data_IF_057305080688
#
_entry.id   IF_057305080688
#
_cell.length_a   1.000
_cell.length_b   1.000
_cell.length_c   1.000
_cell.angle_alpha   90.00
_cell.angle_beta   90.00
_cell.angle_gamma   90.00
#
_symmetry.space_group_name_H-M   'P 1'
#
loop_
_entity.id
_entity.type
_entity.pdbx_description
1 polymer ?
#
# COMPACT_ATOMS: atom_id res chain seq x y z
N UNK A 1 15.27 -15.13 -19.39
CA UNK A 1 15.42 -14.01 -20.28
C UNK A 1 16.04 -12.91 -19.46
N UNK A 2 16.76 -11.84 -20.07
CA UNK A 2 17.55 -10.65 -19.77
C UNK A 2 16.37 -9.53 -19.79
N UNK A 3 16.37 -8.93 -18.55
CA UNK A 3 14.95 -8.36 -18.49
C UNK A 3 15.71 -6.35 -18.54
N UNK A 4 16.33 -6.49 -19.56
CA UNK A 4 16.75 -5.69 -20.68
C UNK A 4 15.38 -4.55 -21.35
N UNK A 5 14.45 -3.83 -20.53
CA UNK A 5 13.37 -2.90 -21.43
C UNK A 5 12.38 -3.42 -20.76
N UNK A 6 11.96 -3.89 -19.98
CA UNK A 6 10.89 -4.59 -19.35
C UNK A 6 10.52 -3.18 -18.40
N UNK A 7 9.47 -2.22 -18.77
CA UNK A 7 8.93 -1.49 -17.43
C UNK A 7 7.43 -1.22 -17.43
N UNK A 8 6.88 -1.19 -16.04
CA UNK A 8 6.03 -1.59 -15.68
C UNK A 8 5.18 -0.35 -15.11
N UNK A 9 3.43 -0.08 -15.08
CA UNK A 9 2.84 0.76 -14.15
C UNK A 9 1.83 0.84 -13.25
N UNK A 10 2.56 1.12 -12.46
CA UNK A 10 1.79 0.93 -10.87
C UNK A 10 1.23 2.22 -10.57
N UNK A 11 -0.19 2.16 -10.18
CA UNK A 11 -0.86 3.55 -9.84
C UNK A 11 -1.58 2.94 -8.66
N UNK A 12 -1.60 4.49 -7.70
CA UNK A 12 -1.99 4.28 -7.00
C UNK A 12 -3.71 4.79 -6.51
N UNK A 13 -5.07 4.42 -6.05
CA UNK A 13 -6.36 4.88 -6.19
C UNK A 13 -7.09 4.64 -5.06
N UNK A 14 -6.14 5.46 -4.02
CA UNK A 14 -6.83 5.36 -2.46
C UNK A 14 -5.49 5.50 -1.59
N UNK A 15 -6.19 6.26 -1.05
CA UNK A 15 -5.05 6.61 0.37
C UNK A 15 -5.60 6.63 2.16
N UNK A 16 -6.77 6.18 2.06
CA UNK A 16 -7.15 5.99 3.24
C UNK A 16 -8.82 5.28 3.06
N UNK A 17 -9.09 4.81 4.23
CA UNK A 17 -10.90 4.58 4.06
C UNK A 17 -11.67 5.10 4.38
N UNK A 18 -12.61 6.23 3.07
CA UNK A 18 -13.09 7.43 3.08
C UNK A 18 -12.72 8.60 1.99
N UNK A 19 -11.93 8.12 1.12
CA UNK A 19 -10.66 8.75 0.51
C UNK A 19 -11.81 8.68 -1.21
N UNK A 20 -11.65 9.32 -1.98
CA UNK A 20 -12.12 9.70 -3.46
C UNK A 20 -12.57 8.15 -3.60
N UNK A 21 -14.03 8.20 -3.75
CA UNK A 21 -14.51 6.99 -4.32
C UNK A 21 -14.72 6.38 -5.61
N UNK A 22 -14.46 7.86 -6.53
CA UNK A 22 -13.62 7.75 -7.97
C UNK A 22 -12.49 7.84 -8.44
N UNK A 23 -11.63 8.00 -7.60
CA UNK A 23 -10.15 7.13 -8.03
C UNK A 23 -10.18 5.96 -8.46
N UNK A 24 -10.58 5.05 -7.95
CA UNK A 24 -10.15 3.67 -9.24
C UNK A 24 -10.95 3.49 -9.83
N UNK A 25 -11.69 4.25 -10.54
CA UNK A 25 -12.30 4.14 -11.46
C UNK A 25 -11.72 5.16 -13.16
N UNK A 26 -11.43 6.15 -12.05
CA UNK A 26 -10.25 7.41 -13.35
C UNK A 26 -9.12 6.66 -13.04
N UNK A 27 -8.38 5.54 -12.26
CA UNK A 27 -7.01 4.97 -12.91
C UNK A 27 -7.15 3.97 -13.80
N UNK A 28 -8.40 3.25 -13.72
CA UNK A 28 -8.38 2.13 -14.48
C UNK A 28 -9.00 2.56 -15.81
N UNK A 29 -10.08 3.57 -16.07
CA UNK A 29 -10.66 3.69 -17.00
C UNK A 29 -9.41 5.12 -17.73
N UNK A 30 -8.33 5.34 -17.25
CA UNK A 30 -7.67 6.60 -17.45
C UNK A 30 -6.95 6.29 -18.93
N UNK A 31 -6.11 7.06 -19.50
CA UNK A 31 -5.82 6.92 -20.97
C UNK A 31 -4.29 6.28 -21.19
N UNK A 32 -3.61 5.85 -19.84
CA UNK A 32 -2.17 5.15 -19.55
C UNK A 32 -2.66 3.79 -19.18
N UNK A 33 -1.98 3.07 -20.01
CA UNK A 33 -2.12 1.89 -19.71
C UNK A 33 -1.29 1.26 -18.19
N UNK A 34 -2.29 0.98 -17.61
CA UNK A 34 -1.85 0.39 -15.86
C UNK A 34 -1.61 -1.31 -16.38
N UNK A 35 -0.38 -1.68 -15.60
CA UNK A 35 -0.18 -3.10 -15.05
C UNK A 35 -0.89 -3.70 -13.99
N UNK A 36 -0.97 -1.93 -12.81
CA UNK A 36 -1.18 -2.98 -11.40
C UNK A 36 -1.75 -1.68 -10.89
N UNK A 37 -3.03 -1.53 -9.94
CA UNK A 37 -3.40 -0.68 -8.98
C UNK A 37 -3.37 -1.25 -7.92
N UNK A 38 -2.73 -0.36 -6.61
CA UNK A 38 -2.56 -0.47 -5.49
C UNK A 38 -3.85 0.59 -4.82
N UNK A 39 -4.33 -0.34 -3.71
CA UNK A 39 -5.42 0.75 -2.82
C UNK A 39 -4.93 0.44 -1.68
N UNK A 40 -4.85 1.53 -1.27
CA UNK A 40 -4.65 1.52 0.36
C UNK A 40 -5.93 1.84 1.40
N UNK A 41 -6.29 1.42 2.09
CA UNK A 41 -7.49 1.64 3.00
C UNK A 41 -7.18 1.74 5.02
N UNK A 42 -6.12 1.42 5.16
CA UNK A 42 -5.98 1.25 6.48
C UNK A 42 -4.85 1.85 7.24
N UNK A 43 -5.38 2.97 7.69
CA UNK A 43 -5.21 3.51 8.65
C UNK A 43 -5.30 3.10 10.59
N UNK A 44 -4.24 3.27 11.33
CA UNK A 44 -4.57 2.79 12.53
C UNK A 44 -5.87 2.53 13.09
N UNK A 45 -6.98 4.00 13.14
CA UNK A 45 -7.79 4.50 13.44
C UNK A 45 -8.76 3.07 12.75
N UNK A 46 -9.01 2.61 11.45
CA UNK A 46 -9.51 1.99 10.38
C UNK A 46 -9.56 0.74 10.97
N UNK A 47 -8.72 0.03 11.69
CA UNK A 47 -8.24 -1.57 12.17
C UNK A 47 -9.24 -1.31 13.33
N UNK A 48 -9.26 -0.59 14.03
CA UNK A 48 -10.61 -0.52 15.50
C UNK A 48 -11.84 -0.05 14.96
N UNK A 49 -11.90 0.25 14.45
CA UNK A 49 -13.51 0.65 13.56
C UNK A 49 -13.93 -0.70 13.00
N UNK A 50 -13.03 -1.51 12.02
CA UNK A 50 -13.62 -2.67 11.70
C UNK A 50 -13.11 -4.11 11.99
N UNK A 51 -12.34 -3.87 13.23
CA UNK A 51 -12.46 -4.72 14.57
C UNK A 51 -14.31 -4.73 15.30
N UNK A 52 -14.37 -3.38 15.55
CA UNK A 52 -15.85 -3.17 16.06
C UNK A 52 -17.10 -3.64 15.03
N UNK A 53 -16.89 -3.58 13.90
CA UNK A 53 -17.61 -3.90 12.79
C UNK A 53 -17.95 -5.63 12.95
N UNK A 54 -16.93 -6.21 12.77
CA UNK A 54 -16.79 -7.49 13.22
C UNK A 54 -16.77 -7.96 14.15
N UNK A 55 -16.85 -7.46 14.96
CA UNK A 55 -17.60 -8.41 16.71
C UNK A 55 -19.26 -8.36 16.89
N UNK A 56 -19.95 -6.90 16.12
CA UNK A 56 -21.39 -7.03 15.60
C UNK A 56 -21.37 -8.07 14.64
N UNK A 57 -20.75 -8.49 13.71
CA UNK A 57 -21.07 -9.14 12.63
C UNK A 57 -19.76 -9.80 11.98
N UNK A 58 -19.87 -11.10 12.83
CA UNK A 58 -18.50 -11.87 11.75
C UNK A 58 -17.86 -11.64 10.09
N UNK A 59 -19.48 -11.68 9.57
CA UNK A 59 -19.24 -11.10 7.89
C UNK A 59 -18.35 -10.20 7.63
N UNK A 60 -18.47 -9.15 8.53
CA UNK A 60 -17.73 -7.78 8.21
C UNK A 60 -15.98 -7.81 8.95
N UNK A 61 -15.46 -6.86 9.06
CA UNK A 61 -14.36 -6.25 9.03
C UNK A 61 -13.04 -5.84 8.09
N UNK A 62 -13.40 -5.36 6.87
CA UNK A 62 -13.55 -5.57 5.61
C UNK A 62 -13.37 -4.05 5.20
N UNK A 63 -13.17 -3.10 4.48
CA UNK A 63 -13.50 -1.94 3.83
C UNK A 63 -14.86 -2.08 2.82
N UNK A 64 -15.95 -3.16 2.88
CA UNK A 64 -17.00 -2.87 2.10
C UNK A 64 -17.05 -1.90 0.77
N UNK A 65 -16.84 -0.67 0.91
CA UNK A 65 -16.33 0.21 -0.46
C UNK A 65 -15.80 0.00 -1.57
N UNK A 66 -14.54 -0.76 -1.28
CA UNK A 66 -13.76 -1.27 -2.01
C UNK A 66 -14.41 -2.51 -3.24
N UNK A 67 -15.41 -3.61 -2.39
CA UNK A 67 -16.40 -4.39 -3.22
C UNK A 67 -17.24 -3.89 -3.48
N UNK A 68 -18.06 -2.74 -3.84
CA UNK A 68 -19.12 -1.80 -4.43
C UNK A 68 -17.89 -0.82 -5.59
N UNK A 69 -16.74 -0.33 -5.26
CA UNK A 69 -16.45 0.59 -6.25
C UNK A 69 -15.73 -0.34 -7.77
N UNK A 70 -14.80 -1.67 -7.14
CA UNK A 70 -14.26 -2.56 -8.06
C UNK A 70 -15.75 -3.69 -8.70
N UNK A 71 -16.57 -3.67 -8.41
CA UNK A 71 -17.30 -4.29 -8.95
C UNK A 71 -18.08 -4.11 -10.41
N UNK A 72 -18.26 -2.44 -10.67
CA UNK A 72 -18.50 -1.74 -12.03
C UNK A 72 -17.32 -1.94 -13.03
N UNK A 73 -16.24 -2.48 -12.22
CA UNK A 73 -14.70 -2.31 -13.13
C UNK A 73 -14.45 -3.32 -13.39
N UNK A 74 -14.39 -4.48 -12.71
CA UNK A 74 -13.95 -5.91 -12.93
C UNK A 74 -13.72 -6.41 -14.31
N UNK A 75 -14.56 -5.90 -15.28
CA UNK A 75 -14.65 -6.23 -16.73
C UNK A 75 -13.36 -5.16 -17.58
N UNK A 76 -13.85 -4.16 -16.79
CA UNK A 76 -12.44 -3.56 -17.50
C UNK A 76 -11.70 -3.53 -17.35
N UNK A 77 -10.82 -3.76 -15.92
CA UNK A 77 -9.38 -4.14 -15.28
C UNK A 77 -8.73 -5.67 -15.88
N UNK A 78 -9.99 -6.49 -16.00
CA UNK A 78 -9.58 -7.91 -16.70
C UNK A 78 -9.01 -7.40 -18.25
N UNK A 79 -9.93 -6.80 -19.34
CA UNK A 79 -10.12 -6.65 -20.26
C UNK A 79 -9.08 -6.12 -20.60
N UNK A 80 -8.00 -4.92 -19.81
CA UNK A 80 -7.25 -4.03 -19.82
C UNK A 80 -5.94 -4.95 -19.12
N UNK A 81 -5.71 -6.02 -18.68
CA UNK A 81 -5.03 -6.63 -18.14
C UNK A 81 -4.48 -6.23 -16.75
N UNK A 82 -5.36 -5.78 -16.01
CA UNK A 82 -5.29 -5.03 -14.92
C UNK A 82 -5.12 -5.45 -13.57
N UNK A 83 -3.86 -5.69 -12.51
CA UNK A 83 -3.63 -6.51 -11.33
C UNK A 83 -3.79 -5.44 -10.54
N UNK A 84 -4.89 -5.96 -8.93
CA UNK A 84 -5.31 -5.38 -8.06
C UNK A 84 -4.51 -5.78 -6.89
N UNK A 85 -3.95 -4.86 -6.16
CA UNK A 85 -3.28 -5.22 -4.82
C UNK A 85 -3.75 -4.56 -3.39
N UNK A 86 -4.26 -5.05 -2.74
CA UNK A 86 -5.33 -4.22 -1.99
C UNK A 86 -5.15 -4.73 -0.46
N UNK A 87 -5.34 -3.61 0.67
CA UNK A 87 -5.54 -4.09 2.21
C UNK A 87 -6.89 -3.78 2.56
N UNK A 88 -7.88 -3.71 1.89
CA UNK A 88 -9.21 -3.25 1.64
C UNK A 88 -9.48 -4.88 3.00
N UNK A 89 -9.22 -5.71 3.31
CA UNK A 89 -9.31 -6.94 3.56
C UNK A 89 -9.18 -6.66 5.42
N UNK A 90 -8.46 -5.28 5.78
CA UNK A 90 -8.77 -5.31 6.96
C UNK A 90 -7.92 -6.52 8.09
N UNK A 91 -9.50 -7.02 8.84
CA UNK A 91 -9.25 -7.58 10.01
C UNK A 91 -9.85 -8.82 9.58
N UNK A 92 -10.85 -8.66 8.43
CA UNK A 92 -11.43 -10.18 8.08
C UNK A 92 -10.88 -9.75 6.28
N UNK A 93 -9.86 -10.72 5.85
CA UNK A 93 -9.30 -10.61 4.67
C UNK A 93 -10.42 -11.64 3.63
N UNK A 94 -10.55 -12.57 4.54
CA UNK A 94 -11.13 -13.73 4.10
C UNK A 94 -12.58 -12.70 3.21
N UNK A 95 -13.27 -12.63 4.49
CA UNK A 95 -14.81 -12.01 4.43
C UNK A 95 -14.97 -10.89 2.95
N UNK A 96 -14.12 -9.93 3.17
CA UNK A 96 -13.26 -9.32 1.92
C UNK A 96 -13.48 -10.09 0.70
N UNK A 97 -12.83 -11.26 0.43
CA UNK A 97 -12.75 -11.93 -0.81
C UNK A 97 -13.56 -12.89 -1.38
N UNK A 98 -14.54 -13.18 -0.25
CA UNK A 98 -15.76 -14.31 -0.15
C UNK A 98 -16.98 -13.07 -0.97
N UNK A 99 -16.92 -11.46 -0.43
CA UNK A 99 -18.07 -10.82 -1.08
C UNK A 99 -16.97 -10.19 -2.54
N UNK A 100 -15.98 -10.58 -2.97
CA UNK A 100 -15.72 -10.62 -4.51
C UNK A 100 -16.03 -11.43 -4.95
N UNK A 101 -15.78 -12.62 -4.86
CA UNK A 101 -16.57 -13.94 -5.33
C UNK A 101 -17.79 -14.35 -5.21
N UNK A 102 -18.87 -13.32 -4.67
CA UNK A 102 -20.55 -13.23 -4.96
C UNK A 102 -20.57 -12.83 -5.84
N UNK A 103 -20.01 -11.41 -6.20
CA UNK A 103 -19.81 -10.18 -7.44
C UNK A 103 -19.71 -10.55 -8.51
N UNK A 104 -18.38 -11.67 -8.59
CA UNK A 104 -18.21 -12.22 -9.85
C UNK A 104 -19.28 -12.71 -10.88
N UNK A 105 -19.29 -13.85 -10.50
CA UNK A 105 -20.83 -14.52 -11.06
C UNK A 105 -21.59 -13.79 -11.89
N UNK A 106 -22.48 -12.93 -10.93
CA UNK A 106 -23.32 -11.78 -11.36
C UNK A 106 -22.78 -10.73 -12.44
N UNK A 107 -21.37 -10.65 -12.98
CA UNK A 107 -20.98 -9.80 -14.03
C UNK A 107 -20.45 -10.82 -15.03
N UNK A 108 -20.87 -11.89 -15.41
CA UNK A 108 -20.29 -13.12 -16.13
C UNK A 108 -18.86 -13.25 -15.77
N UNK A 109 -18.09 -12.90 -14.93
CA UNK A 109 -16.37 -13.00 -15.07
C UNK A 109 -16.34 -14.53 -14.00
N UNK A 110 -14.81 -14.65 -15.17
CA UNK A 110 -14.16 -16.00 -13.68
C UNK A 110 -13.02 -14.34 -12.81
N UNK A 111 -13.07 -14.71 -11.87
CA UNK A 111 -12.33 -13.95 -10.94
C UNK A 111 -11.37 -14.47 -10.24
N UNK A 112 -10.37 -14.32 -9.96
CA UNK A 112 -8.72 -15.21 -9.00
C UNK A 112 -8.96 -14.50 -8.10
N UNK A 113 -8.67 -14.43 -6.74
CA UNK A 113 -8.85 -13.58 -5.82
C UNK A 113 -7.62 -14.59 -4.96
N UNK A 114 -6.02 -13.83 -5.23
CA UNK A 114 -5.36 -14.31 -3.70
C UNK A 114 -5.62 -13.98 -2.70
N UNK A 115 -5.51 -14.18 -1.37
CA UNK A 115 -5.82 -14.01 0.12
C UNK A 115 -4.46 -13.92 0.59
N UNK A 116 -3.67 -12.84 1.22
CA UNK A 116 -2.89 -12.72 2.09
C UNK A 116 -3.44 -12.60 3.56
N UNK A 117 -3.55 -13.83 4.43
CA UNK A 117 -3.94 -13.43 6.06
C UNK A 117 -2.45 -14.08 6.77
N UNK A 118 -2.92 -14.15 8.05
CA UNK A 118 -1.72 -13.93 9.43
C UNK A 118 -1.11 -13.00 10.47
N UNK A 119 -1.78 -11.87 9.66
CA UNK A 119 -1.45 -10.58 10.28
C UNK A 119 -1.67 -10.43 11.88
N UNK A 120 -2.93 -11.31 11.92
CA UNK A 120 -3.70 -11.17 13.13
C UNK A 120 -3.16 -12.11 14.19
N UNK A 121 -1.94 -11.33 15.51
CA UNK A 121 -1.64 -12.18 16.30
C UNK A 121 -2.68 -12.36 17.97
N UNK A 122 -3.35 -11.65 18.01
CA UNK A 122 -3.95 -11.22 19.13
C UNK A 122 -4.00 -12.56 20.17
N UNK A 123 -4.19 -13.63 19.49
CA UNK A 123 -4.31 -15.06 20.33
C UNK A 123 -2.98 -15.39 21.37
N UNK A 124 -1.98 -14.86 20.19
CA UNK A 124 -0.50 -15.08 20.37
C UNK A 124 -0.10 -14.32 21.42
N UNK A 125 -0.33 -12.76 21.37
CA UNK A 125 0.20 -11.72 22.15
C UNK A 125 0.54 -11.60 23.66
N UNK A 126 0.06 -12.41 24.74
CA UNK A 126 0.60 -13.19 25.70
C UNK A 126 1.98 -13.30 26.06
N UNK A 127 1.86 -14.47 24.87
CA UNK A 127 3.57 -15.11 24.34
C UNK A 127 4.68 -14.44 24.10
N UNK A 128 4.11 -13.50 23.13
CA UNK A 128 5.21 -12.75 21.81
C UNK A 128 5.99 -11.41 22.92
N UNK A 129 4.57 -11.27 23.64
CA UNK A 129 5.42 -9.60 24.82
C UNK A 129 6.36 -10.38 25.85
N UNK A 130 6.74 -11.43 26.11
CA UNK A 130 7.97 -12.14 26.70
C UNK A 130 8.65 -12.67 26.01
N UNK A 131 9.26 -12.45 24.69
CA UNK A 131 9.91 -12.54 23.63
C UNK A 131 10.78 -11.25 23.87
N UNK A 132 12.18 -11.44 23.56
CA UNK A 132 13.24 -10.34 23.67
C UNK A 132 13.10 -9.36 22.78
N UNK A 133 12.75 -7.97 23.16
CA UNK A 133 12.73 -7.03 21.89
C UNK A 133 10.95 -6.80 22.01
N UNK A 134 10.15 -7.66 22.45
CA UNK A 134 9.04 -7.55 22.15
C UNK A 134 7.88 -6.91 23.53
N UNK A 135 8.71 -6.63 24.33
CA UNK A 135 8.01 -6.41 25.77
C UNK A 135 6.53 -4.71 25.29
N UNK A 136 7.10 -4.22 23.94
CA UNK A 136 6.02 -2.89 23.91
C UNK A 136 5.55 -2.05 24.91
N UNK A 137 6.58 -1.79 25.84
CA UNK A 137 6.46 -0.68 27.01
C UNK A 137 6.40 0.53 26.24
N UNK A 138 5.48 1.32 26.88
CA UNK A 138 5.22 2.43 26.55
C UNK A 138 6.38 3.67 26.34
N UNK A 139 6.51 4.36 25.25
CA UNK A 139 7.68 5.06 24.97
C UNK A 139 8.06 6.28 25.56
N UNK A 140 6.44 6.68 26.16
CA UNK A 140 6.44 8.40 26.94
C UNK A 140 6.76 7.96 28.51
N UNK A 141 6.05 7.15 28.86
CA UNK A 141 5.95 6.94 30.64
C UNK A 141 6.35 5.35 30.81
N UNK A 142 7.16 4.30 29.80
CA UNK A 142 7.81 3.28 30.10
C UNK A 142 6.40 2.27 31.01
N UNK A 143 5.35 2.38 31.38
CA UNK A 143 4.64 1.61 31.66
C UNK A 143 5.02 0.39 30.75
N UNK A 144 4.32 -0.54 31.52
CA UNK A 144 4.71 -2.08 31.17
C UNK A 144 2.99 -2.28 30.54
N UNK A 145 2.94 -3.19 28.95
CA UNK A 145 1.82 -3.11 28.03
C UNK A 145 1.34 -4.63 29.18
N UNK A 146 1.73 -5.11 30.07
CA UNK A 146 0.72 -6.11 30.74
C UNK A 146 -0.42 -5.23 31.40
N UNK A 147 -0.29 -4.16 31.96
CA UNK A 147 -1.75 -3.81 32.13
C UNK A 147 -2.71 -3.34 30.92
N UNK A 148 -3.03 -3.65 29.71
CA UNK A 148 -3.79 -3.66 28.48
C UNK A 148 -3.80 -4.80 27.81
N UNK A 149 -2.82 -5.42 28.11
CA UNK A 149 -3.06 -6.93 27.24
C UNK A 149 -4.50 -7.59 27.65
N UNK A 150 -5.22 -7.41 28.50
CA UNK A 150 -6.64 -8.41 28.63
C UNK A 150 -7.68 -7.91 27.96
N UNK A 151 -7.40 -6.38 27.90
CA UNK A 151 -8.10 -5.43 27.04
C UNK A 151 -8.22 -5.13 25.44
N UNK A 152 -7.12 -5.92 25.17
CA UNK A 152 -6.85 -6.11 23.59
C UNK A 152 -7.97 -6.59 22.68
N UNK A 153 -8.10 -5.70 21.87
CA UNK A 153 -9.52 -5.67 20.85
C UNK A 153 -8.68 -6.19 19.45
N UNK A 154 -7.68 -6.03 19.02
CA UNK A 154 -6.60 -6.43 17.62
C UNK A 154 -5.26 -6.18 17.70
N UNK A 155 -4.81 -7.33 17.20
CA UNK A 155 -3.07 -7.11 17.47
C UNK A 155 -2.67 -7.41 15.81
N UNK A 156 -2.10 -6.77 15.17
CA UNK A 156 -2.12 -7.05 13.65
C UNK A 156 -0.44 -6.80 13.12
N UNK A 157 -0.14 -7.80 12.25
CA UNK A 157 1.41 -7.42 12.34
C UNK A 157 1.31 -6.83 10.63
N UNK A 158 2.42 -5.41 10.69
CA UNK A 158 2.66 -5.31 9.42
C UNK A 158 3.34 -6.25 8.38
N UNK A 159 2.92 -7.04 7.38
CA UNK A 159 3.66 -7.62 6.65
C UNK A 159 4.61 -6.95 5.71
N UNK A 160 5.77 -7.09 5.16
CA UNK A 160 6.18 -6.47 3.98
C UNK A 160 5.52 -7.12 2.29
N UNK A 161 6.25 -6.85 1.83
CA UNK A 161 6.13 -7.18 0.24
C UNK A 161 5.97 -8.84 0.13
N UNK A 162 7.03 -9.41 0.82
CA UNK A 162 7.13 -11.12 0.16
C UNK A 162 5.75 -11.98 0.42
N UNK A 163 5.01 -11.85 1.18
CA UNK A 163 3.65 -12.59 0.96
C UNK A 163 2.50 -12.26 0.27
N UNK A 164 2.85 -10.98 -0.21
CA UNK A 164 2.27 -10.45 -1.08
C UNK A 164 2.23 -10.86 -2.91
N UNK A 165 4.01 -10.75 -2.37
CA UNK A 165 4.89 -11.57 -3.92
C UNK A 165 4.29 -12.78 -4.39
N UNK A 166 4.27 -13.42 -3.25
CA UNK A 166 4.03 -15.72 -3.05
C UNK A 166 2.59 -15.55 -3.53
N UNK A 167 1.67 -14.75 -2.97
CA UNK A 167 0.52 -14.50 -3.78
C UNK A 167 0.34 -14.40 -5.62
N UNK A 168 0.98 -13.12 -5.75
CA UNK A 168 1.23 -12.53 -7.08
C UNK A 168 1.41 -13.98 -7.97
N UNK A 169 2.09 -14.68 -7.60
CA UNK A 169 3.16 -16.07 -8.00
C UNK A 169 2.05 -16.84 -8.82
N UNK A 170 0.84 -16.77 -7.93
CA UNK A 170 -0.63 -18.03 -8.42
C UNK A 170 -1.39 -17.19 -9.54
N UNK A 171 -0.86 -16.02 -10.13
CA UNK A 171 -1.76 -14.93 -11.28
C UNK A 171 -3.14 -14.43 -11.12
N UNK A 172 -3.09 -13.85 -10.04
CA UNK A 172 -4.43 -13.67 -9.21
C UNK A 172 -4.96 -12.13 -10.35
N UNK A 173 -5.88 -12.21 -10.63
CA UNK A 173 -6.47 -11.01 -10.95
C UNK A 173 -6.70 -10.24 -9.93
N UNK A 174 -6.91 -10.19 -8.88
CA UNK A 174 -6.92 -9.46 -7.15
C UNK A 174 -5.97 -10.11 -5.89
N UNK A 175 -5.04 -9.32 -5.69
CA UNK A 175 -4.80 -9.75 -4.29
C UNK A 175 -5.47 -9.17 -2.98
N UNK A 176 -5.90 -9.21 -2.02
CA UNK A 176 -6.32 -8.92 -1.18
C UNK A 176 -5.28 -9.66 0.10
N UNK A 177 -5.21 -8.35 1.03
CA UNK A 177 -4.74 -8.44 2.09
C UNK A 177 -5.61 -8.32 3.51
N UNK A 178 -4.56 -8.52 4.56
CA UNK A 178 -5.35 -8.16 6.10
C UNK A 178 -3.91 -6.90 5.96
N UNK A 179 -3.52 -6.77 7.44
CA UNK A 179 -2.17 -5.79 7.48
C UNK A 179 -1.28 -5.97 7.21
N UNK A 180 -0.85 -4.76 5.72
CA UNK A 180 0.64 -5.24 5.01
C UNK A 180 1.09 -4.03 5.34
N UNK A 181 2.36 -3.32 4.64
CA UNK A 181 2.36 -2.32 4.88
C UNK A 181 2.35 -1.27 3.27
N UNK A 182 1.83 0.13 3.19
CA UNK A 182 0.84 0.60 2.44
C UNK A 182 1.92 0.20 0.94
N UNK A 183 3.40 0.70 1.29
CA UNK A 183 4.38 0.65 0.25
C UNK A 183 4.55 -0.77 0.01
N UNK A 184 4.26 -1.76 0.97
CA UNK A 184 4.59 -3.44 0.39
C UNK A 184 3.75 -3.69 -0.77
N UNK A 185 2.67 -3.50 -0.77
CA UNK A 185 1.55 -3.43 -1.57
C UNK A 185 1.83 -3.24 -3.23
N UNK A 186 3.06 -1.87 -3.41
CA UNK A 186 3.43 -1.26 -4.68
C UNK A 186 4.97 -2.52 -4.70
N UNK A 187 5.69 -2.32 -3.40
CA UNK A 187 7.10 -3.12 -3.67
C UNK A 187 6.91 -4.60 -3.92
N UNK A 188 5.42 -4.99 -3.51
CA UNK A 188 5.39 -6.66 -4.25
C UNK A 188 5.37 -6.62 -5.30
N UNK A 189 4.53 -5.74 -6.18
CA UNK A 189 4.47 -5.44 -7.77
C UNK A 189 5.70 -5.76 -9.10
N UNK A 190 6.77 -4.68 -8.15
CA UNK A 190 8.04 -4.41 -8.77
C UNK A 190 8.75 -5.81 -8.47
N UNK A 191 8.86 -6.64 -7.34
CA UNK A 191 9.56 -7.58 -6.74
C UNK A 191 9.19 -8.94 -7.90
N UNK A 192 7.61 -8.85 -8.08
CA UNK A 192 7.15 -9.71 -8.87
C UNK A 192 7.44 -10.06 -10.09
N UNK A 193 7.39 -8.64 -10.74
CA UNK A 193 7.44 -8.47 -12.10
C UNK A 193 9.20 -8.44 -12.65
N UNK A 194 9.96 -7.85 -11.97
CA UNK A 194 11.25 -7.80 -12.02
C UNK A 194 12.60 -8.94 -10.99
N UNK A 195 11.61 -10.07 -10.36
CA UNK A 195 12.39 -11.04 -9.76
C UNK A 195 13.23 -10.71 -8.62
N UNK A 196 13.63 -9.99 -7.88
CA UNK A 196 13.89 -9.50 -7.65
C UNK A 196 14.48 -10.00 -6.23
N UNK A 197 15.72 -10.72 -5.59
CA UNK A 197 15.97 -11.01 -4.07
C UNK A 197 15.54 -10.43 -3.07
N UNK A 198 15.40 -10.92 -2.24
CA UNK A 198 15.31 -10.33 -0.55
C UNK A 198 16.66 -9.55 -0.65
N UNK A 199 17.39 -10.28 -0.86
CA UNK A 199 19.36 -9.38 -1.09
C UNK A 199 19.62 -8.38 -1.41
N UNK A 200 18.30 -7.90 -2.46
CA UNK A 200 18.46 -6.80 -3.68
C UNK A 200 18.30 -5.76 -2.59
N UNK A 201 18.75 -5.08 -1.30
CA UNK A 201 18.52 -3.98 -0.53
C UNK A 201 18.06 -3.07 -1.52
N UNK A 202 19.03 -2.14 -2.35
CA UNK A 202 18.84 -0.99 -3.15
C UNK A 202 17.29 -1.58 -3.84
N UNK A 203 17.72 -2.11 -4.50
CA UNK A 203 15.86 -2.12 -5.35
C UNK A 203 14.94 -2.04 -4.65
N UNK A 204 14.95 -2.83 -3.35
CA UNK A 204 13.90 -2.87 -2.18
C UNK A 204 13.88 -1.70 -2.06
N UNK A 205 14.89 -0.63 -1.45
CA UNK A 205 14.53 0.34 -1.18
C UNK A 205 14.09 1.47 -1.95
N UNK A 206 14.23 1.50 -3.06
CA UNK A 206 13.68 1.70 -4.65
C UNK A 206 12.49 1.61 -4.70
N UNK A 207 12.22 0.27 -4.04
CA UNK A 207 10.00 0.12 -4.41
C UNK A 207 9.53 0.70 -2.72
N UNK A 208 10.28 0.28 -1.75
CA UNK A 208 9.61 1.20 -0.41
C UNK A 208 9.35 2.66 -0.93
N UNK A 209 10.38 3.67 -1.21
CA UNK A 209 10.60 4.91 -1.62
C UNK A 209 8.83 5.15 -3.03
N UNK A 210 9.08 4.11 -4.36
CA UNK A 210 8.16 4.15 -5.09
C UNK A 210 6.72 3.86 -3.74
N UNK A 211 6.71 3.25 -3.70
CA UNK A 211 5.34 3.22 -3.02
C UNK A 211 5.69 4.15 -1.80
N UNK A 212 5.50 4.90 -0.80
CA UNK A 212 5.61 6.20 -0.10
C UNK A 212 5.35 7.16 -0.97
N UNK A 213 5.72 7.24 -2.04
CA UNK A 213 5.35 8.37 -2.88
C UNK A 213 4.12 8.10 -3.17
N UNK A 214 3.48 7.02 -3.82
CA UNK A 214 2.62 6.69 -4.21
C UNK A 214 0.96 6.13 -3.29
N UNK A 215 1.43 6.32 -1.74
CA UNK A 215 0.66 6.06 -0.90
C UNK A 215 0.02 7.33 -0.61
N UNK A 216 -1.36 7.53 0.09
CA UNK A 216 -2.10 8.83 0.84
C UNK A 216 -2.31 9.39 -0.25
N UNK A 217 -2.98 8.76 -1.37
CA UNK A 217 -3.99 9.32 -2.17
C UNK A 217 -3.42 10.60 -3.31
N UNK A 218 -3.99 11.81 -3.47
CA UNK A 218 -3.38 12.78 -4.57
C UNK A 218 -1.75 13.22 -4.00
N UNK A 219 -1.57 12.94 -2.92
CA UNK A 219 -0.38 14.31 -2.23
C UNK A 219 0.21 14.68 -3.13
N UNK A 220 1.27 13.35 -4.11
CA UNK A 220 2.35 13.62 -4.58
C UNK A 220 1.82 14.33 -5.88
N UNK A 221 0.53 14.69 -6.29
CA UNK A 221 0.01 14.87 -7.56
C UNK A 221 -0.84 16.28 -7.13
N UNK A 222 -0.31 17.30 -6.06
CA UNK A 222 -0.75 18.29 -5.91
C UNK A 222 -2.26 18.75 -4.59
N UNK A 223 -2.63 17.45 -4.22
CA UNK A 223 -3.69 17.11 -3.19
C UNK A 223 -3.25 17.64 -1.98
N UNK A 224 -1.96 17.83 -1.37
CA UNK A 224 -1.94 18.19 -0.30
C UNK A 224 0.06 19.16 -0.10
N UNK A 225 -0.58 19.98 -1.20
CA UNK A 225 0.42 21.05 -1.13
C UNK A 225 0.62 21.87 -1.03
N UNK A 226 1.89 22.58 -0.12
CA UNK A 226 2.43 23.70 0.16
C UNK A 226 1.99 25.13 -0.79
N UNK A 227 2.00 24.80 -1.84
CA UNK A 227 1.98 26.27 -2.88
C UNK A 227 0.84 25.77 -4.10
N UNK A 228 -0.55 25.30 -3.34
CA UNK A 228 -1.57 24.64 -3.91
C UNK A 228 -2.17 25.27 -5.23
N UNK A 229 -1.94 26.52 -5.27
CA UNK A 229 -2.24 28.04 -6.34
C UNK A 229 -1.44 27.43 -7.88
N UNK A 230 -0.39 26.69 -7.17
CA UNK A 230 0.31 25.92 -8.74
C UNK A 230 -0.54 24.91 -9.21
N UNK A 231 -1.49 24.70 -8.42
CA UNK A 231 -2.11 23.38 -8.89
C UNK A 231 -3.32 23.47 -9.62
N UNK A 232 -3.49 23.22 -10.97
CA UNK A 232 -4.36 23.82 -12.19
C UNK A 232 -5.72 23.27 -11.92
N UNK A 233 -6.14 22.29 -11.17
CA UNK A 233 -7.93 21.61 -11.14
C UNK A 233 -7.33 20.71 -9.53
N UNK A 234 -8.39 20.76 -8.92
CA UNK A 234 -8.77 19.77 -7.77
C UNK A 234 -10.02 18.99 -7.75
N UNK A 235 -10.69 19.34 -8.53
CA UNK A 235 -12.04 18.63 -9.19
C UNK A 235 -11.93 17.31 -9.37
N UNK A 236 -10.75 17.16 -10.63
CA UNK A 236 -10.86 15.73 -10.68
C UNK A 236 -9.44 15.06 -10.38
N UNK A 237 -8.55 15.66 -9.24
CA UNK A 237 -6.77 15.53 -9.03
C UNK A 237 -6.79 13.99 -9.82
N UNK A 238 -5.56 13.93 -10.55
CA UNK A 238 -5.09 12.69 -10.96
C UNK A 238 -4.03 12.29 -9.58
N UNK A 239 -4.76 10.81 -9.85
CA UNK A 239 -4.05 9.98 -8.14
C UNK A 239 -2.28 9.24 -9.26
N UNK A 240 -1.43 9.63 -8.12
CA UNK A 240 0.10 9.48 -8.74
C UNK A 240 -0.32 7.68 -9.55
N UNK A 241 0.97 7.96 -10.67
CA UNK A 241 1.49 6.95 -11.29
C UNK A 241 3.14 7.15 -11.47
N UNK A 242 3.38 5.25 -11.00
CA UNK A 242 5.07 5.02 -11.77
C UNK A 242 4.88 4.19 -12.33
N UNK A 243 6.06 4.99 -13.67
CA UNK A 243 6.65 4.06 -14.40
C UNK A 243 8.27 3.59 -13.84
N UNK A 244 8.48 1.99 -13.60
CA UNK A 244 8.88 1.31 -12.66
C UNK A 244 10.25 0.45 -13.75
N UNK A 245 11.27 0.82 -13.79
CA UNK A 245 12.16 -0.13 -13.85
C UNK A 245 12.89 -1.36 -13.47
N UNK A 246 13.29 -2.19 -13.86
CA UNK A 246 13.73 -2.94 -13.16
C UNK A 246 15.26 -3.13 -12.97
N UNK A 247 15.88 -2.09 -12.90
CA UNK A 247 16.83 -1.61 -12.04
C UNK A 247 16.18 -0.72 -10.66
N UNK A 248 15.40 -0.43 -10.53
CA UNK A 248 14.91 0.33 -9.16
C UNK A 248 14.46 1.34 -9.76
N UNK A 249 14.80 2.23 -10.63
CA UNK A 249 14.78 3.99 -11.36
C UNK A 249 13.53 4.03 -11.76
N UNK A 250 12.43 5.11 -11.79
CA UNK A 250 10.78 5.06 -11.77
C UNK A 250 11.04 6.77 -12.18
N UNK A 251 9.59 7.08 -12.87
CA UNK A 251 9.33 8.41 -12.97
C UNK A 251 7.70 8.34 -12.36
N UNK A 252 7.65 9.23 -11.53
CA UNK A 252 6.29 9.85 -11.07
C UNK A 252 5.51 10.36 -11.96
N UNK A 253 4.83 10.16 -12.11
CA UNK A 253 3.65 10.71 -13.13
C UNK A 253 1.88 10.76 -13.05
N UNK A 254 0.95 11.11 -13.73
CA UNK A 254 -0.21 10.91 -13.50
C UNK A 254 -1.06 10.87 -15.03
N UNK A 255 -2.29 10.54 -14.75
CA UNK A 255 -3.03 10.56 -16.34
C UNK A 255 -2.85 11.47 -17.01
N UNK A 256 -2.51 12.09 -18.43
CA UNK A 256 -2.96 12.93 -19.28
C UNK A 256 -3.77 14.03 -18.95
N UNK A 257 -4.08 14.68 -19.06
CA UNK A 257 -5.56 15.19 -18.75
C UNK A 257 -6.08 15.45 -17.46
N UNK A 258 -5.88 14.64 -16.51
CA UNK A 258 -6.06 14.97 -15.12
C UNK A 258 -6.03 16.30 -14.67
N UNK A 259 -6.29 16.93 -13.61
CA UNK A 259 -6.14 17.99 -12.65
C UNK A 259 -4.71 17.26 -11.84
N UNK A 260 -4.23 18.10 -11.01
CA UNK A 260 -3.33 17.93 -10.28
C UNK A 260 -2.19 18.60 -10.77
N UNK A 261 -1.09 18.87 -10.02
CA UNK A 261 0.66 18.91 -10.45
C UNK A 261 1.81 17.77 -10.42
N UNK A 262 2.23 17.37 -11.12
CA UNK A 262 3.38 16.43 -10.79
C UNK A 262 4.69 17.19 -10.84
N UNK A 263 5.48 17.23 -10.43
CA UNK A 263 6.69 18.16 -9.90
C UNK A 263 7.81 17.80 -8.94
N UNK A 264 8.65 18.17 -8.88
CA UNK A 264 10.20 17.97 -7.93
C UNK A 264 9.13 18.33 -6.25
N UNK A 265 8.86 19.15 -6.13
CA UNK A 265 8.22 19.63 -4.87
C UNK A 265 6.99 19.25 -4.61
N UNK A 266 6.24 18.61 -5.16
CA UNK A 266 4.71 17.79 -4.94
C UNK A 266 5.37 16.75 -3.85
N UNK A 267 6.33 16.04 -4.82
CA UNK A 267 6.93 14.09 -4.72
C UNK A 267 7.93 14.79 -3.80
N UNK A 268 8.46 15.72 -3.43
CA UNK A 268 9.62 16.02 -2.61
C UNK A 268 8.69 16.18 -0.81
N UNK A 269 7.33 16.65 -0.99
CA UNK A 269 6.53 17.33 0.08
C UNK A 269 5.76 15.54 0.72
N UNK A 270 5.92 14.78 -0.63
CA UNK A 270 5.44 13.18 0.07
C UNK A 270 6.29 12.38 0.37
N UNK A 271 7.84 12.65 0.05
CA UNK A 271 8.93 11.97 1.03
C UNK A 271 9.15 12.27 1.99
N UNK A 272 8.52 13.91 2.48
CA UNK A 272 9.04 14.07 3.72
C UNK A 272 7.60 13.94 4.98
N UNK A 273 6.89 13.04 4.21
CA UNK A 273 5.72 13.14 5.12
C UNK A 273 5.65 11.87 5.79
N UNK A 274 5.35 11.52 6.92
CA UNK A 274 5.15 10.87 7.90
C UNK A 274 6.77 10.17 8.55
N UNK A 275 7.87 11.11 8.10
CA UNK A 275 9.30 10.63 8.21
C UNK A 275 10.15 11.00 9.63
N UNK A 276 10.22 9.89 10.42
CA UNK A 276 10.70 9.35 11.31
C UNK A 276 12.34 9.84 11.03
N UNK A 277 13.53 9.08 11.15
CA UNK A 277 14.85 9.03 10.78
C UNK A 277 15.13 8.78 9.35
N UNK A 278 15.55 9.47 8.33
CA UNK A 278 15.45 9.57 7.01
C UNK A 278 16.34 8.81 6.69
N UNK A 279 17.48 8.18 7.74
CA UNK A 279 18.71 7.38 6.58
C UNK A 279 18.22 5.93 7.16
N UNK A 280 17.13 6.06 8.16
CA UNK A 280 16.37 4.71 9.20
C UNK A 280 15.31 4.41 8.75
N UNK A 281 14.90 4.28 7.52
CA UNK A 281 13.05 4.24 7.27
C UNK A 281 13.23 2.73 7.22
N UNK A 282 12.84 2.10 8.39
CA UNK A 282 12.56 0.70 8.50
C UNK A 282 11.07 0.14 8.16
N UNK A 283 11.83 -0.75 7.26
CA UNK A 283 10.24 -1.59 6.91
C UNK A 283 10.50 -3.50 7.10
N UNK A 284 9.50 -4.28 6.80
CA UNK A 284 9.74 -5.30 6.93
C UNK A 284 10.92 -5.73 5.77
N UNK A 285 10.50 -5.21 4.90
CA UNK A 285 11.67 -6.13 3.77
C UNK A 285 12.97 -5.39 3.94
N UNK A 286 13.38 -3.89 4.26
CA UNK A 286 14.09 -3.15 4.01
C UNK A 286 14.65 -2.22 5.15
N UNK A 287 15.51 -1.38 5.46
CA UNK A 287 15.85 -0.39 5.95
C UNK A 287 16.26 0.68 4.96
N UNK A 288 15.33 1.60 4.45
CA UNK A 288 15.67 2.59 3.39
C UNK A 288 16.50 3.95 3.89
N UNK A 289 17.18 3.92 3.45
CA UNK A 289 18.17 5.78 3.42
C UNK A 289 17.63 6.32 2.39
N UNK A 290 16.56 7.63 2.77
CA UNK A 290 16.04 8.72 2.05
C UNK A 290 17.09 9.81 1.86
N UNK A 291 18.07 9.65 2.35
CA UNK A 291 19.10 11.26 2.45
C UNK A 291 19.59 10.58 1.08
N UNK A 292 19.45 9.24 0.24
CA UNK A 292 19.98 9.10 -1.14
C UNK A 292 19.30 9.63 -2.28
N UNK A 293 17.83 9.83 -1.93
CA UNK A 293 17.23 9.90 -2.92
C UNK A 293 17.32 10.80 -4.24
N UNK A 294 17.74 10.89 -5.37
CA UNK A 294 18.15 11.52 -6.14
C UNK A 294 16.74 12.28 -7.16
N UNK A 295 15.78 13.65 -7.05
CA UNK A 295 14.61 13.75 -7.60
C UNK A 295 15.55 14.52 -8.85
N UNK A 296 14.86 14.48 -10.17
CA UNK A 296 15.35 15.10 -11.74
C UNK A 296 13.63 15.62 -12.20
N UNK A 297 13.54 16.50 -12.33
CA UNK A 297 12.48 16.38 -13.55
C UNK A 297 12.73 16.05 -14.98
N UNK A 298 11.33 15.57 -15.06
CA UNK A 298 11.72 14.44 -16.25
C UNK A 298 10.00 15.20 -17.43
N UNK A 299 10.11 16.44 -17.06
CA UNK A 299 8.78 16.69 -18.41
C UNK A 299 7.80 17.33 -17.35
N UNK A 300 6.81 17.61 -18.30
CA UNK A 300 5.52 18.02 -17.72
C UNK A 300 4.77 17.11 -16.64
N UNK A 301 4.67 17.35 -15.62
CA UNK A 301 4.01 16.16 -14.63
C UNK A 301 4.95 15.30 -14.62
N UNK A 302 6.05 15.09 -14.69
CA UNK A 302 7.31 13.93 -13.93
C UNK A 302 7.97 14.06 -13.30
N UNK A 303 8.60 13.23 -12.78
CA UNK A 303 9.78 13.51 -12.06
C UNK A 303 10.61 11.96 -11.64
N UNK A 304 11.49 12.29 -12.23
CA UNK A 304 12.71 10.74 -12.16
C UNK A 304 12.90 10.65 -10.73
N UNK A 305 12.89 9.22 -10.29
CA UNK A 305 13.84 9.36 -9.01
C UNK A 305 14.37 8.13 -9.21
N UNK A 306 15.86 8.23 -8.40
CA UNK A 306 16.68 7.10 -8.24
C UNK A 306 17.50 7.41 -7.49
N UNK A 307 18.72 6.33 -7.53
CA UNK A 307 20.10 6.50 -6.12
C UNK A 307 19.73 6.08 -4.82
N UNK A 308 18.46 5.42 -4.82
CA UNK A 308 18.15 4.93 -3.22
C UNK A 308 19.12 3.54 -3.05
N UNK A 309 19.48 3.96 -1.64
CA UNK A 309 19.97 2.56 -0.96
C UNK A 309 19.41 2.09 0.29
N UNK A 310 19.38 0.95 0.35
CA UNK A 310 18.94 -0.08 1.33
C UNK A 310 20.30 -0.54 1.96
N UNK A 311 19.80 -1.32 3.10
CA UNK A 311 19.88 -1.98 4.03
C UNK A 311 19.32 -3.42 4.59
N UNK A 312 19.72 -4.22 5.42
CA UNK A 312 19.18 -5.39 5.27
C UNK A 312 17.76 -4.93 6.69
N UNK A 313 16.48 -5.61 6.69
CA UNK A 313 16.03 -5.11 7.67
C UNK A 313 16.33 -6.09 9.28
N UNK A 314 15.39 -5.35 10.05
CA UNK A 314 15.90 -5.49 11.29
C UNK A 314 14.77 -6.88 11.42
N UNK A 315 14.95 -8.06 12.46
CA UNK A 315 14.55 -8.71 12.74
C UNK A 315 13.34 -9.00 13.54
N UNK A 316 13.09 -7.95 13.53
CA UNK A 316 11.28 -7.39 14.00
C UNK A 316 10.67 -6.77 13.32
N UNK A 317 9.43 -6.89 13.51
CA UNK A 317 8.03 -6.14 12.60
C UNK A 317 7.15 -5.39 13.37
N UNK A 318 6.71 -4.27 12.79
CA UNK A 318 5.73 -3.75 13.27
C UNK A 318 4.30 -4.03 13.91
N UNK A 319 3.79 -3.76 15.01
CA UNK A 319 2.40 -4.26 15.19
C UNK A 319 1.75 -3.16 15.53
N UNK A 320 0.02 -3.47 14.96
CA UNK A 320 -0.39 -2.43 15.33
C UNK A 320 -1.51 -3.00 16.23
N UNK A 321 -1.34 -2.01 17.51
CA UNK A 321 -2.32 -2.50 18.94
C UNK A 321 -3.89 -2.01 18.80
N UNK A 322 -4.64 -2.32 18.93
CA UNK A 322 -6.07 -1.62 19.63
C UNK A 322 -6.70 -2.39 20.76
N UNK A 323 -6.72 -1.55 21.85
CA UNK A 323 -7.41 -2.04 23.02
C UNK A 323 -8.15 -1.03 23.32
N UNK A 324 -9.26 -1.77 24.53
CA UNK A 324 -10.76 -0.91 25.01
C UNK A 324 -10.03 0.09 26.00
N UNK A 325 -10.75 1.31 26.15
CA UNK A 325 -9.87 2.24 26.68
C UNK A 325 -11.59 3.03 27.54
N UNK A 326 -12.22 2.63 27.73
CA UNK A 326 -13.38 3.12 28.03
C UNK A 326 -14.80 3.48 27.19
#
# INVERSE_FOLDING_TARGET
MTTNGKMIRIANAGGYWGDDPYALRRQVCGPLKLDYVSIDFLAEITMSILQKQKQKDANLGYAADFVSQLAPLLKTCKERGIRIITNAGGVNPRACADALFELAPKNGLDLRVALVEGDDIAARLPEIIKQPGCAMKNMETGESFDGVVDRVLSANVYFGAMPVVEALKQNPDIVVCGRVTDTGITLAAMIHEFGWSAADYDKLAHGIVAGHIIECGAQATGGNFTDWRKVKSFEDIGFPILECNADGSFVVTKHPGSGGLVSVQTVREQLLYEMGHPQSYITPDVIADFSTIQLASDGTDRVRVSQVKGRPPTDLLKVSIAYSDG
#
